data_IF_399457513336
#
_entry.id   IF_399457513336
#
_cell.length_a   1.000
_cell.length_b   1.000
_cell.length_c   1.000
_cell.angle_alpha   90.00
_cell.angle_beta   90.00
_cell.angle_gamma   90.00
#
_symmetry.space_group_name_H-M   'P 1'
#
loop_
_entity.id
_entity.type
_entity.pdbx_description
1 polymer ?
#
# COMPACT_ATOMS: atom_id res chain seq x y z
N UNK A 1 -32.46 -9.24 -5.10
CA UNK A 1 -31.86 -9.75 -3.45
C UNK A 1 -30.69 -10.75 -3.91
N UNK A 2 -28.99 -10.13 -3.16
CA UNK A 2 -28.46 -10.56 -3.17
C UNK A 2 -28.24 -11.50 -2.40
N UNK A 3 -28.05 -12.64 -1.82
CA UNK A 3 -27.79 -13.83 -1.20
C UNK A 3 -26.49 -13.64 -0.44
N UNK A 4 -26.28 -13.53 0.89
CA UNK A 4 -25.14 -13.42 1.37
C UNK A 4 -24.40 -14.94 1.80
N UNK A 5 -23.51 -15.71 1.76
CA UNK A 5 -22.84 -16.53 2.04
C UNK A 5 -22.81 -16.30 3.88
N UNK A 6 -23.55 -16.92 4.73
CA UNK A 6 -22.80 -16.96 6.10
C UNK A 6 -22.36 -18.13 6.74
N UNK A 7 -20.95 -18.13 6.89
CA UNK A 7 -20.12 -18.92 7.74
C UNK A 7 -20.54 -19.05 9.32
N UNK A 8 -21.10 -19.96 10.22
CA UNK A 8 -21.18 -19.70 10.91
C UNK A 8 -20.66 -21.03 12.33
N UNK A 9 -19.04 -21.19 12.51
CA UNK A 9 -18.41 -21.59 12.86
C UNK A 9 -18.09 -21.01 14.77
N UNK A 10 -19.54 -21.03 15.54
CA UNK A 10 -20.17 -21.25 16.96
C UNK A 10 -20.03 -22.40 17.46
N UNK A 11 -18.95 -22.53 18.29
CA UNK A 11 -19.39 -24.19 19.39
C UNK A 11 -18.60 -25.48 18.42
N UNK A 12 -17.40 -24.78 16.89
CA UNK A 12 -16.88 -25.65 16.63
C UNK A 12 -15.75 -25.41 17.00
N UNK A 13 -15.08 -26.29 17.54
CA UNK A 13 -13.92 -26.94 17.80
C UNK A 13 -12.92 -27.19 16.19
N UNK A 14 -12.45 -26.50 15.60
CA UNK A 14 -11.42 -26.90 14.33
C UNK A 14 -10.12 -26.46 14.61
N UNK A 15 -9.13 -27.83 14.31
CA UNK A 15 -7.81 -27.46 13.78
C UNK A 15 -7.13 -26.36 13.37
N UNK A 16 -6.32 -25.78 13.05
CA UNK A 16 -5.69 -24.51 12.43
C UNK A 16 -5.67 -25.18 10.61
N UNK A 17 -5.78 -26.33 10.32
CA UNK A 17 -6.12 -26.55 8.88
C UNK A 17 -7.09 -26.77 8.75
N UNK A 18 -7.68 -27.20 9.20
CA UNK A 18 -9.32 -27.86 9.15
C UNK A 18 -10.03 -25.47 8.99
N UNK A 19 -9.65 -24.99 9.85
CA UNK A 19 -10.19 -23.24 9.47
C UNK A 19 -9.41 -22.51 8.33
N UNK A 20 -8.35 -23.20 7.94
CA UNK A 20 -8.29 -22.65 6.52
C UNK A 20 -9.11 -23.39 5.68
N UNK A 21 -9.67 -24.77 5.49
CA UNK A 21 -10.29 -25.31 4.51
C UNK A 21 -11.58 -24.44 4.74
N UNK A 22 -12.29 -24.19 5.61
CA UNK A 22 -13.34 -23.85 5.96
C UNK A 22 -13.85 -22.00 5.67
N UNK A 23 -12.79 -21.03 6.01
CA UNK A 23 -12.46 -19.55 5.49
C UNK A 23 -12.31 -19.54 4.01
N UNK A 24 -13.65 -18.80 3.28
CA UNK A 24 -13.03 -18.96 1.59
C UNK A 24 -11.86 -18.18 1.63
N UNK A 25 -10.69 -18.00 1.01
CA UNK A 25 -9.58 -16.82 0.05
C UNK A 25 -10.01 -17.11 -0.75
N UNK A 26 -9.98 -15.81 -1.79
CA UNK A 26 -10.39 -16.01 -3.45
C UNK A 26 -8.95 -16.32 -3.82
N UNK A 27 -9.15 -17.23 -4.78
CA UNK A 27 -8.68 -17.73 -5.38
C UNK A 27 -7.81 -16.82 -6.30
N UNK A 28 -6.43 -16.86 -6.66
CA UNK A 28 -5.87 -15.79 -7.14
C UNK A 28 -6.17 -16.19 -8.99
N UNK A 29 -6.74 -15.41 -9.88
CA UNK A 29 -7.27 -15.41 -10.88
C UNK A 29 -5.96 -16.06 -11.58
N UNK A 30 -6.98 -16.72 -12.55
CA UNK A 30 -6.00 -17.79 -13.71
C UNK A 30 -5.13 -16.64 -14.78
N UNK A 31 -5.48 -15.61 -14.83
CA UNK A 31 -4.57 -14.46 -15.80
C UNK A 31 -3.27 -14.20 -15.04
N UNK A 32 -2.21 -14.55 -15.48
CA UNK A 32 -1.10 -13.86 -14.56
C UNK A 32 -0.79 -12.90 -15.37
N UNK A 33 -0.23 -11.47 -14.44
CA UNK A 33 0.11 -10.37 -14.92
C UNK A 33 1.53 -10.85 -14.92
N UNK A 34 2.33 -11.74 -14.37
CA UNK A 34 3.78 -11.34 -14.09
C UNK A 34 4.42 -11.20 -15.37
N UNK A 35 4.18 -12.01 -16.57
CA UNK A 35 5.11 -11.67 -17.89
C UNK A 35 5.03 -9.86 -18.20
N UNK A 36 3.83 -9.24 -18.29
CA UNK A 36 3.43 -8.08 -18.27
C UNK A 36 4.67 -6.59 -17.11
N UNK A 37 4.03 -7.29 -16.02
CA UNK A 37 5.18 -6.78 -15.10
C UNK A 37 6.75 -7.23 -15.16
N UNK A 38 6.86 -7.95 -15.64
CA UNK A 38 8.43 -8.59 -15.49
C UNK A 38 8.68 -7.44 -16.92
N UNK A 39 8.42 -7.84 -18.05
CA UNK A 39 8.39 -6.78 -19.43
C UNK A 39 8.71 -4.97 -18.93
N UNK A 40 7.61 -4.57 -17.71
CA UNK A 40 7.79 -3.18 -17.25
C UNK A 40 9.32 -2.67 -16.41
N UNK A 41 9.70 -3.80 -15.78
CA UNK A 41 10.77 -4.25 -14.94
C UNK A 41 11.47 -3.85 -15.48
N UNK A 42 11.95 -4.83 -16.55
CA UNK A 42 13.18 -4.37 -17.47
C UNK A 42 13.52 -3.43 -18.66
N UNK A 43 12.15 -2.90 -18.80
CA UNK A 43 12.18 -1.72 -19.90
C UNK A 43 12.67 -0.40 -18.64
N UNK A 44 12.06 -0.55 -17.50
CA UNK A 44 12.38 0.59 -16.96
C UNK A 44 13.58 0.21 -16.57
N UNK A 45 14.40 -1.34 -16.62
CA UNK A 45 16.19 -0.74 -16.30
C UNK A 45 16.87 -0.56 -16.96
N UNK A 46 16.72 -0.82 -18.88
CA UNK A 46 17.16 -0.78 -19.71
C UNK A 46 17.26 1.28 -19.79
N UNK A 47 15.85 1.94 -20.16
CA UNK A 47 15.33 3.30 -20.61
C UNK A 47 15.36 4.25 -19.15
N UNK A 48 15.42 3.30 -17.81
CA UNK A 48 15.23 4.72 -16.69
C UNK A 48 13.88 5.35 -16.50
N UNK A 49 13.28 6.65 -16.66
CA UNK A 49 12.69 7.36 -16.44
C UNK A 49 11.59 7.68 -17.79
N UNK A 50 12.11 7.19 -18.97
CA UNK A 50 11.99 7.44 -20.42
C UNK A 50 10.93 6.43 -20.36
N UNK A 51 10.62 5.04 -19.55
CA UNK A 51 9.92 3.45 -19.78
C UNK A 51 8.43 4.13 -18.76
N UNK A 52 8.70 4.85 -17.79
CA UNK A 52 7.19 5.19 -16.89
C UNK A 52 6.94 6.64 -17.79
N UNK A 53 7.63 7.14 -18.23
CA UNK A 53 6.90 8.32 -18.76
C UNK A 53 6.00 7.93 -19.74
N UNK A 54 6.35 6.94 -20.70
CA UNK A 54 5.66 6.52 -22.01
C UNK A 54 4.31 5.38 -21.52
N UNK A 55 4.61 5.27 -20.53
CA UNK A 55 3.46 4.27 -19.77
C UNK A 55 2.46 5.60 -19.40
N UNK A 56 2.52 6.54 -18.41
CA UNK A 56 2.05 7.48 -17.88
C UNK A 56 1.28 8.27 -19.23
N UNK A 57 2.02 8.49 -20.19
CA UNK A 57 0.75 9.02 -21.41
C UNK A 57 0.01 8.08 -21.93
N UNK A 58 0.66 6.82 -22.02
CA UNK A 58 -0.47 5.62 -22.34
C UNK A 58 -1.75 5.38 -21.69
N UNK A 59 -1.14 5.15 -20.29
CA UNK A 59 -2.42 4.95 -19.99
C UNK A 59 -3.20 5.72 -19.14
N UNK A 60 -2.79 7.55 -18.31
CA UNK A 60 -2.98 7.80 -17.36
C UNK A 60 -3.60 9.52 -18.37
N UNK A 61 -3.08 9.22 -20.00
CA UNK A 61 -2.95 10.30 -20.45
C UNK A 61 -2.34 11.56 -20.64
N UNK A 62 -1.09 11.35 -19.35
CA UNK A 62 -0.54 12.37 -19.28
C UNK A 62 0.89 12.53 -19.55
N UNK A 63 1.79 13.32 -20.08
CA UNK A 63 3.16 13.68 -20.17
C UNK A 63 3.91 14.34 -19.60
N UNK A 64 4.71 14.08 -18.60
CA UNK A 64 5.41 14.84 -17.96
C UNK A 64 7.03 14.53 -17.89
N UNK A 65 7.73 16.01 -18.04
CA UNK A 65 9.20 15.85 -18.16
C UNK A 65 10.12 15.43 -16.71
N UNK A 66 9.40 15.60 -15.75
CA UNK A 66 10.15 15.06 -14.22
C UNK A 66 9.00 14.37 -13.67
N UNK A 67 9.60 12.94 -13.48
CA UNK A 67 8.58 12.13 -12.25
C UNK A 67 8.33 13.41 -10.43
N UNK A 68 9.47 14.07 -10.65
CA UNK A 68 9.19 15.17 -9.20
C UNK A 68 8.30 16.14 -9.21
N UNK A 69 7.05 15.59 -8.30
CA UNK A 69 6.00 16.76 -8.04
C UNK A 69 6.98 18.35 -7.23
N UNK A 70 6.68 19.33 -7.80
CA UNK A 70 7.61 20.84 -7.29
C UNK A 70 6.95 21.19 -6.02
N UNK A 71 8.04 21.18 -5.11
CA UNK A 71 7.36 21.97 -3.72
C UNK A 71 6.31 22.55 -3.65
N UNK A 72 6.25 23.65 -3.98
CA UNK A 72 4.98 24.87 -4.25
C UNK A 72 3.84 23.69 -4.38
N UNK A 73 3.62 23.04 -5.47
CA UNK A 73 2.48 22.37 -6.04
C UNK A 73 2.47 21.87 -4.61
N UNK A 74 2.80 21.14 -4.02
CA UNK A 74 2.55 20.01 -2.79
C UNK A 74 2.00 21.60 -1.22
N UNK A 75 3.13 22.42 -1.52
CA UNK A 75 2.47 23.46 -0.37
C UNK A 75 0.93 24.34 -0.91
N UNK A 76 1.24 24.53 -2.19
CA UNK A 76 -0.43 25.05 -2.72
C UNK A 76 -1.77 23.91 -2.86
N UNK A 77 -1.53 22.87 -2.82
CA UNK A 77 -2.23 21.73 -2.82
C UNK A 77 -2.99 21.60 -1.32
N UNK A 78 -1.96 21.45 -0.28
CA UNK A 78 -2.12 21.68 0.94
C UNK A 78 -3.07 22.83 1.80
N UNK A 79 -2.31 24.02 1.64
CA UNK A 79 -3.23 25.33 1.56
C UNK A 79 -4.67 25.18 0.67
N UNK A 80 -4.95 24.29 -0.24
CA UNK A 80 -6.24 24.67 -0.94
C UNK A 80 -7.09 23.64 -0.29
N UNK A 81 -6.99 22.74 0.73
CA UNK A 81 -7.65 21.58 1.25
C UNK A 81 -8.42 22.52 2.02
N UNK A 82 -10.07 21.75 1.89
CA UNK A 82 -11.19 21.97 2.41
C UNK A 82 -10.45 21.78 4.55
N UNK A 83 -10.75 22.98 5.40
CA UNK A 83 -10.40 22.96 6.57
C UNK A 83 -10.73 21.80 7.93
N UNK A 84 -12.10 21.16 7.14
CA UNK A 84 -12.39 19.98 8.14
C UNK A 84 -11.81 18.77 7.68
N UNK A 85 -11.12 18.83 5.97
CA UNK A 85 -10.31 17.71 5.70
C UNK A 85 -9.17 17.57 6.17
N UNK A 86 -8.64 18.93 6.31
CA UNK A 86 -7.00 19.18 6.85
C UNK A 86 -7.01 18.44 8.36
N UNK A 87 -8.13 19.60 9.09
CA UNK A 87 -7.96 18.96 9.93
C UNK A 87 -8.02 17.37 10.77
N UNK A 88 -9.00 16.68 9.72
CA UNK A 88 -9.20 15.26 10.05
C UNK A 88 -7.86 14.75 9.62
N UNK A 89 -6.95 15.04 8.46
CA UNK A 89 -5.75 14.16 8.16
C UNK A 89 -4.84 14.57 9.12
N UNK A 90 -4.86 16.02 9.82
CA UNK A 90 -3.62 16.23 10.99
C UNK A 90 -3.79 15.08 12.07
N UNK A 91 -4.89 15.39 12.74
CA UNK A 91 -5.41 14.18 13.88
C UNK A 91 -5.16 12.56 13.55
N UNK A 92 -5.29 11.97 12.02
CA UNK A 92 -5.20 11.33 11.74
C UNK A 92 -3.20 10.77 11.99
N UNK A 93 -2.77 11.80 11.72
CA UNK A 93 -0.96 11.82 11.48
C UNK A 93 -0.55 11.89 12.41
N UNK A 94 -1.19 12.81 13.92
CA UNK A 94 -0.74 12.83 14.97
C UNK A 94 -0.80 11.32 16.10
N UNK A 95 -1.64 10.88 15.43
CA UNK A 95 -2.29 9.86 16.21
C UNK A 95 -1.70 8.38 15.61
N UNK A 96 -1.59 8.49 14.39
CA UNK A 96 -0.34 7.03 13.37
C UNK A 96 1.48 7.13 14.26
N UNK A 97 1.62 8.61 13.97
CA UNK A 97 3.08 9.01 14.85
C UNK A 97 3.02 8.49 15.94
N UNK A 98 2.40 8.99 17.11
CA UNK A 98 1.90 8.41 18.23
C UNK A 98 2.08 7.21 18.57
N UNK A 99 1.79 6.23 17.60
CA UNK A 99 1.55 5.01 18.08
C UNK A 99 3.11 4.43 17.14
N UNK A 100 3.06 5.20 16.10
CA UNK A 100 4.67 4.07 15.43
C UNK A 100 5.61 4.80 16.35
N UNK A 101 6.05 5.90 16.68
CA UNK A 101 6.57 6.17 18.11
C UNK A 101 6.66 5.48 19.03
N UNK A 102 6.08 4.79 19.57
CA UNK A 102 6.26 4.28 21.04
C UNK A 102 6.41 2.85 20.68
N UNK A 103 6.31 2.56 19.52
CA UNK A 103 6.94 0.51 18.62
C UNK A 103 8.14 0.45 18.36
N UNK A 104 8.83 1.94 17.95
CA UNK A 104 10.11 2.16 17.68
C UNK A 104 11.15 1.05 19.01
N UNK A 105 11.94 0.31 18.84
CA UNK A 105 12.75 -0.69 19.11
C UNK A 105 13.91 0.13 20.25
N UNK A 106 13.82 0.30 21.34
CA UNK A 106 15.26 0.89 21.98
C UNK A 106 16.65 -0.14 21.73
N UNK A 107 17.52 0.62 21.61
CA UNK A 107 18.73 -0.11 21.37
C UNK A 107 19.14 -0.62 22.59
N UNK A 108 19.55 -2.04 22.84
CA UNK A 108 20.18 -3.18 23.61
C UNK A 108 21.59 -2.69 23.76
N UNK A 109 22.45 -2.00 24.44
CA UNK A 109 23.79 -2.73 24.91
C UNK A 109 23.90 -3.90 26.05
N UNK A 110 24.20 -4.92 25.59
CA UNK A 110 24.84 -6.15 26.20
C UNK A 110 25.90 -6.25 26.75
N UNK A 111 26.34 -5.98 27.85
CA UNK A 111 27.96 -6.93 28.24
C UNK A 111 28.25 -8.06 28.50
N UNK A 112 28.61 -8.85 27.80
CA UNK A 112 28.52 -10.36 27.40
C UNK A 112 29.77 -10.89 28.71
N UNK A 113 30.72 -10.15 28.49
CA UNK A 113 31.73 -10.73 29.92
C UNK A 113 32.71 -9.54 29.44
N UNK A 114 33.50 -8.68 31.20
CA UNK A 114 34.29 -8.20 31.11
C UNK A 114 35.51 -7.67 29.71
#
# INVERSE_FOLDING_TARGET
MVDFRVLDLRGTALAPGELAGVLPRAAVSEQSSEAAVQAIIDDVRTRGFDSPRDLADRFDGVRRGNPRVPAAVIEDAVAGLDPAVRGALEEAIARARAFASARLPADVEVEVAP
#
